data_IF_608553664218
#
_entry.id   IF_608553664218
#
_cell.length_a   1.000
_cell.length_b   1.000
_cell.length_c   1.000
_cell.angle_alpha   90.00
_cell.angle_beta   90.00
_cell.angle_gamma   90.00
#
_symmetry.space_group_name_H-M   'P 1'
#
loop_
_entity.id
_entity.type
_entity.pdbx_description
1 polymer ?
#
# COMPACT_ATOMS: atom_id res chain seq x y z
N UNK A 1 -22.79 12.19 22.77
CA UNK A 1 -22.18 11.75 21.83
C UNK A 1 -23.32 12.51 20.16
N UNK A 2 -22.98 13.48 19.52
CA UNK A 2 -23.46 13.62 18.72
C UNK A 2 -23.84 12.39 17.57
N UNK A 3 -25.56 12.05 17.70
CA UNK A 3 -25.99 11.80 16.28
C UNK A 3 -26.40 11.97 15.23
N UNK A 4 -25.89 11.49 14.09
CA UNK A 4 -25.55 12.18 13.15
C UNK A 4 -26.72 11.71 11.86
N UNK A 5 -27.55 12.48 11.52
CA UNK A 5 -28.93 11.93 10.61
C UNK A 5 -28.01 11.45 9.44
N UNK A 6 -28.67 9.94 8.66
CA UNK A 6 -28.32 9.29 7.30
C UNK A 6 -27.67 9.53 6.51
N UNK A 7 -28.60 11.49 6.29
CA UNK A 7 -28.26 11.77 5.11
C UNK A 7 -26.91 12.97 5.28
N UNK A 8 -26.30 13.03 6.86
CA UNK A 8 -25.48 13.71 6.78
C UNK A 8 -24.03 12.86 6.54
N UNK A 9 -24.25 11.13 7.34
CA UNK A 9 -23.32 10.43 7.39
C UNK A 9 -22.80 10.35 5.74
N UNK A 10 -23.50 9.70 4.92
CA UNK A 10 -24.12 9.78 3.27
C UNK A 10 -23.38 10.98 2.96
N UNK A 11 -23.52 12.21 2.79
CA UNK A 11 -22.92 13.25 2.72
C UNK A 11 -21.51 13.34 2.85
N UNK A 12 -21.09 13.23 4.52
CA UNK A 12 -19.65 13.43 4.52
C UNK A 12 -18.96 11.59 3.80
N UNK A 13 -19.50 10.88 3.80
CA UNK A 13 -18.91 9.94 3.04
C UNK A 13 -18.60 10.18 1.43
N UNK A 14 -19.40 10.58 0.68
CA UNK A 14 -19.53 10.90 -0.44
C UNK A 14 -18.30 12.56 -0.76
N UNK A 15 -18.24 12.93 0.33
CA UNK A 15 -17.09 13.83 0.03
C UNK A 15 -16.06 14.18 0.54
N UNK A 16 -15.32 12.81 1.63
CA UNK A 16 -14.27 11.50 1.81
C UNK A 16 -13.41 10.95 0.82
N UNK A 17 -14.90 10.18 0.06
CA UNK A 17 -14.73 9.42 -1.02
C UNK A 17 -13.73 10.44 -2.03
N UNK A 18 -14.09 11.44 -2.39
CA UNK A 18 -14.03 12.83 -3.21
C UNK A 18 -12.76 13.15 -3.17
N UNK A 19 -12.35 13.48 -1.50
CA UNK A 19 -11.19 14.29 -1.29
C UNK A 19 -10.13 13.08 -1.44
N UNK A 20 -9.87 11.98 -0.86
CA UNK A 20 -9.27 10.47 -1.28
C UNK A 20 -9.52 10.57 -2.71
N UNK A 21 -9.78 10.60 -3.72
CA UNK A 21 -9.45 10.24 -4.72
C UNK A 21 -8.84 11.51 -5.45
N UNK A 22 -9.11 12.68 -4.92
CA UNK A 22 -8.14 14.17 -5.66
C UNK A 22 -7.06 14.09 -4.94
N UNK A 23 -6.50 13.67 -3.35
CA UNK A 23 -5.37 13.26 -3.37
C UNK A 23 -4.46 12.19 -3.33
N UNK A 24 -5.04 11.16 -4.18
CA UNK A 24 -4.18 10.22 -5.23
C UNK A 24 -3.64 11.42 -6.12
N UNK A 25 -2.03 11.64 -6.06
CA UNK A 25 -0.98 11.93 -6.61
C UNK A 25 -1.89 11.36 -8.55
N UNK A 26 -2.37 11.94 -9.44
CA UNK A 26 -2.30 11.46 -10.81
C UNK A 26 -0.90 11.06 -11.22
N UNK A 27 0.63 11.22 -10.65
CA UNK A 27 1.84 10.83 -10.77
C UNK A 27 1.32 9.76 -11.10
N UNK A 28 0.77 8.91 -12.62
CA UNK A 28 1.49 7.58 -13.10
C UNK A 28 2.78 7.67 -12.99
N UNK A 29 3.14 7.51 -12.10
CA UNK A 29 4.38 6.47 -11.91
C UNK A 29 4.16 5.34 -13.07
N UNK A 30 4.64 5.69 -14.28
CA UNK A 30 4.81 4.38 -14.78
C UNK A 30 5.71 3.60 -13.77
N UNK A 31 5.01 2.47 -13.91
CA UNK A 31 4.95 1.10 -12.98
C UNK A 31 6.34 0.81 -13.99
N UNK A 32 7.49 1.63 -13.41
CA UNK A 32 8.78 0.50 -14.12
C UNK A 32 9.21 -0.75 -13.69
N UNK A 33 8.22 -1.41 -14.11
CA UNK A 33 8.45 -2.90 -13.80
C UNK A 33 9.96 -2.90 -14.74
N UNK A 34 11.33 -2.50 -13.84
CA UNK A 34 11.80 -3.44 -14.28
C UNK A 34 11.65 -4.70 -13.63
N UNK A 35 11.50 -5.49 -14.96
CA UNK A 35 11.56 -6.93 -14.86
C UNK A 35 12.93 -7.02 -14.91
N UNK A 36 13.30 -7.38 -13.38
CA UNK A 36 14.51 -7.98 -12.91
C UNK A 36 14.30 -9.30 -13.48
N UNK A 37 14.81 -9.89 -15.12
CA UNK A 37 15.19 -11.05 -15.37
C UNK A 37 16.06 -11.69 -13.85
N UNK A 38 15.29 -12.57 -13.16
CA UNK A 38 16.41 -13.29 -12.19
C UNK A 38 16.60 -14.18 -13.08
N UNK A 39 17.48 -14.59 -13.78
CA UNK A 39 18.19 -15.90 -14.07
C UNK A 39 18.42 -16.80 -12.90
N UNK A 40 17.54 -17.71 -13.14
CA UNK A 40 16.96 -18.62 -12.48
C UNK A 40 18.60 -19.51 -12.03
N UNK A 41 19.27 -19.42 -10.85
CA UNK A 41 20.33 -19.81 -10.50
C UNK A 41 19.83 -20.76 -9.51
N UNK A 42 19.11 -22.13 -9.93
CA UNK A 42 19.58 -23.60 -8.90
C UNK A 42 18.75 -23.25 -8.17
N UNK A 43 17.67 -24.10 -8.40
CA UNK A 43 16.97 -24.77 -7.11
C UNK A 43 16.96 -24.94 -5.71
N UNK A 44 17.47 -24.05 -5.06
CA UNK A 44 16.73 -23.20 -3.62
C UNK A 44 15.33 -22.48 -3.81
N UNK A 45 14.70 -23.54 -3.14
CA UNK A 45 12.92 -22.86 -3.15
C UNK A 45 13.05 -21.47 -1.90
N UNK A 46 13.60 -20.46 -2.54
CA UNK A 46 13.93 -18.98 -1.95
C UNK A 46 12.61 -18.65 -2.06
N UNK A 47 11.88 -18.23 -1.22
CA UNK A 47 10.75 -17.53 -0.69
C UNK A 47 10.92 -16.09 -0.01
N UNK A 48 10.96 -15.13 -0.94
CA UNK A 48 11.14 -13.95 -0.25
C UNK A 48 9.48 -13.30 0.01
N UNK A 49 9.09 -13.21 1.03
CA UNK A 49 7.98 -12.44 1.73
C UNK A 49 8.44 -11.19 1.86
N UNK A 50 7.15 -10.09 1.12
CA UNK A 50 7.85 -8.46 1.54
C UNK A 50 6.71 -8.33 2.19
N UNK A 51 6.46 -7.77 3.28
CA UNK A 51 5.50 -7.15 3.60
C UNK A 51 4.97 -5.25 3.51
N UNK A 52 4.57 -4.48 2.99
CA UNK A 52 4.33 -3.67 2.56
C UNK A 52 3.57 -2.19 3.68
N UNK A 53 3.76 -1.45 4.37
CA UNK A 53 2.72 -0.28 5.06
C UNK A 53 3.01 0.68 4.87
N UNK A 54 2.09 1.78 4.90
CA UNK A 54 2.07 3.08 4.72
C UNK A 54 1.13 3.64 5.69
N UNK A 55 1.72 5.27 6.24
CA UNK A 55 1.35 5.83 7.67
C UNK A 55 0.73 7.21 6.78
N UNK A 56 -0.05 7.68 7.24
CA UNK A 56 -0.28 9.33 6.60
C UNK A 56 -0.87 9.74 8.30
N UNK A 57 0.12 11.10 8.33
CA UNK A 57 -0.34 12.01 9.73
C UNK A 57 -0.79 13.76 8.80
N UNK A 58 -2.12 13.49 9.06
CA UNK A 58 -2.63 14.59 8.69
C UNK A 58 -2.40 15.97 9.00
N UNK A 59 -2.10 16.41 10.48
CA UNK A 59 -1.42 17.42 11.35
C UNK A 59 -0.33 17.70 10.93
N UNK A 60 1.09 17.13 10.09
CA UNK A 60 1.70 17.91 9.54
C UNK A 60 2.22 17.35 7.98
N UNK A 61 0.81 16.71 7.04
CA UNK A 61 0.46 16.39 5.83
C UNK A 61 2.09 15.70 5.59
N UNK A 62 2.18 14.62 6.39
CA UNK A 62 3.66 13.65 6.10
C UNK A 62 2.82 12.35 6.14
N UNK A 63 3.75 11.69 5.02
CA UNK A 63 3.15 10.07 4.67
C UNK A 63 4.86 9.15 4.90
N UNK A 64 4.50 8.18 5.47
CA UNK A 64 5.28 7.35 5.67
C UNK A 64 5.08 5.99 5.31
N UNK A 65 6.45 5.29 4.59
CA UNK A 65 5.77 3.92 3.82
C UNK A 65 7.21 3.32 4.45
N UNK A 66 6.35 1.94 4.70
CA UNK A 66 7.80 0.86 5.17
C UNK A 66 7.46 -0.50 4.66
N UNK A 67 8.65 -1.17 4.65
CA UNK A 67 9.20 -2.24 3.47
C UNK A 67 9.82 -3.19 4.81
N UNK A 68 9.28 -4.66 4.90
CA UNK A 68 10.17 -5.61 4.99
C UNK A 68 10.22 -6.49 4.53
N UNK A 69 11.29 -7.20 4.59
CA UNK A 69 11.16 -8.55 3.74
C UNK A 69 11.86 -9.41 4.34
N UNK A 70 11.31 -10.79 4.10
CA UNK A 70 11.55 -12.16 4.91
C UNK A 70 12.16 -13.17 4.15
N UNK A 71 12.90 -13.48 4.34
CA UNK A 71 13.10 -15.25 3.49
C UNK A 71 13.19 -16.37 4.07
N UNK A 72 12.05 -16.74 3.38
CA UNK A 72 11.38 -18.20 4.10
C UNK A 72 12.05 -19.32 3.39
N UNK A 73 13.57 -19.70 3.69
CA UNK A 73 13.70 -20.89 3.49
C UNK A 73 12.72 -22.68 3.51
N UNK A 74 12.29 -22.77 2.31
CA UNK A 74 11.64 -23.97 2.35
C UNK A 74 12.47 -25.34 2.49
N UNK A 75 12.26 -25.61 4.15
CA UNK A 75 13.26 -26.78 4.30
C UNK A 75 12.67 -27.70 4.49
N UNK A 76 11.94 -28.06 3.49
CA UNK A 76 11.20 -29.82 3.14
C UNK A 76 12.35 -30.76 2.55
N UNK A 77 12.70 -31.34 3.78
CA UNK A 77 13.90 -32.66 3.36
C UNK A 77 12.85 -33.81 2.99
#
# INVERSE_FOLDING_TARGET
MKEYKGEEVLNKAILDAIEWNSAQLKTAFKQIRNTIYIKEKGKNNICVICRTDAAWKGDCMTVGLGWEFTEKENRWK
#
